data_IF_976798465114
#
_entry.id   IF_976798465114
#
_cell.length_a   1.000
_cell.length_b   1.000
_cell.length_c   1.000
_cell.angle_alpha   90.00
_cell.angle_beta   90.00
_cell.angle_gamma   90.00
#
_symmetry.space_group_name_H-M   'P 1'
#
loop_
_entity.id
_entity.type
_entity.pdbx_description
1 polymer ?
#
# COMPACT_ATOMS: atom_id res chain seq x y z
N UNK A 1 -8.00 1.16 -16.51
CA UNK A 1 -7.20 1.76 -15.34
C UNK A 1 -8.29 0.68 -14.63
N UNK A 2 -8.59 -0.20 -14.02
CA UNK A 2 -9.49 -0.45 -13.03
C UNK A 2 -9.11 -0.52 -11.46
N UNK A 3 -9.54 0.31 -10.69
CA UNK A 3 -9.44 0.33 -9.51
C UNK A 3 -10.53 -0.35 -8.79
N UNK A 4 -9.65 -0.91 -7.37
CA UNK A 4 -11.11 -1.55 -6.57
C UNK A 4 -10.79 -1.35 -5.32
N UNK A 5 -11.81 -0.54 -4.69
CA UNK A 5 -11.65 -0.16 -3.12
C UNK A 5 -11.29 -1.62 -2.44
N UNK A 6 -10.32 -1.35 -1.13
CA UNK A 6 -10.08 -2.37 -0.45
C UNK A 6 -10.68 -2.12 1.33
N UNK A 7 -11.82 -2.50 1.84
CA UNK A 7 -12.26 -2.49 3.15
C UNK A 7 -11.06 -2.98 4.22
N UNK A 8 -10.66 -1.71 4.78
CA UNK A 8 -9.44 -1.72 5.35
C UNK A 8 -9.53 -0.70 7.07
N UNK A 9 -9.97 -1.29 8.02
CA UNK A 9 -10.35 -0.46 9.39
C UNK A 9 -8.64 -0.07 9.78
N UNK A 10 -8.31 1.23 9.38
CA UNK A 10 -7.33 1.81 9.99
C UNK A 10 -7.25 2.40 11.60
N UNK A 11 -6.28 2.64 12.41
CA UNK A 11 -6.78 3.34 13.33
C UNK A 11 -5.07 3.84 13.70
N UNK A 12 -5.24 5.36 14.62
CA UNK A 12 -4.32 6.03 15.24
C UNK A 12 -3.94 6.13 16.23
N UNK A 13 -3.33 5.59 17.31
CA UNK A 13 -2.94 5.61 18.64
C UNK A 13 -4.78 5.12 19.41
N UNK A 14 -4.97 3.61 18.25
CA UNK A 14 -6.43 3.06 18.60
C UNK A 14 -7.62 3.44 18.31
N UNK A 15 -7.67 4.79 17.90
CA UNK A 15 -8.65 5.33 17.53
C UNK A 15 -8.85 5.54 16.04
N UNK A 16 -10.22 5.29 15.69
CA UNK A 16 -10.59 4.97 14.16
C UNK A 16 -10.36 6.17 13.51
N UNK A 17 -9.86 6.19 12.40
CA UNK A 17 -9.32 7.19 11.61
C UNK A 17 -9.95 7.23 9.98
N UNK A 18 -11.02 7.63 9.38
CA UNK A 18 -11.43 7.96 8.11
C UNK A 18 -10.20 7.34 7.31
N UNK A 19 -10.16 6.70 6.38
CA UNK A 19 -9.06 5.97 5.28
C UNK A 19 -9.63 5.35 3.93
N UNK A 20 -9.17 5.48 3.19
CA UNK A 20 -9.76 4.90 1.64
C UNK A 20 -8.90 4.29 1.32
N UNK A 21 -8.68 2.89 0.98
CA UNK A 21 -7.32 2.42 0.79
C UNK A 21 -8.62 1.65 -0.58
N UNK A 22 -6.85 1.58 -2.17
CA UNK A 22 -7.57 0.72 -2.79
C UNK A 22 -6.20 0.22 -3.79
N UNK A 23 -6.65 -0.92 -4.54
CA UNK A 23 -5.77 -1.68 -5.69
C UNK A 23 -6.39 -1.37 -6.97
N UNK A 24 -5.21 -1.44 -7.66
CA UNK A 24 -5.32 -1.32 -9.00
C UNK A 24 -3.75 -1.90 -9.76
N UNK A 25 -4.72 -2.70 -11.12
CA UNK A 25 -3.58 -3.39 -11.94
C UNK A 25 -3.87 -2.56 -12.88
N UNK A 26 -2.60 -2.46 -13.38
CA UNK A 26 -1.71 -1.81 -14.57
C UNK A 26 -1.19 -2.84 -15.46
N UNK A 27 -1.83 -2.74 -16.79
CA UNK A 27 -1.51 -3.22 -18.09
C UNK A 27 -1.83 -4.94 -17.77
N UNK A 28 -0.64 -5.19 -18.42
CA UNK A 28 -0.34 -6.72 -17.74
C UNK A 28 0.12 -6.99 -16.52
N UNK A 29 0.02 -8.54 -16.09
CA UNK A 29 -0.66 -8.69 -14.86
C UNK A 29 0.86 -8.75 -13.98
N UNK A 30 1.62 -7.59 -14.47
CA UNK A 30 3.00 -7.58 -13.57
C UNK A 30 3.50 -5.82 -13.08
N UNK A 31 2.20 -5.29 -12.77
CA UNK A 31 2.02 -4.10 -12.22
C UNK A 31 0.96 -4.21 -11.45
N UNK A 32 1.25 -3.57 -10.23
CA UNK A 32 0.00 -3.69 -9.31
C UNK A 32 0.27 -2.13 -8.43
N UNK A 33 -0.97 -1.59 -8.02
CA UNK A 33 -0.62 -0.24 -7.13
C UNK A 33 -1.28 -0.42 -6.26
N UNK A 34 -1.14 -0.10 -5.12
CA UNK A 34 -1.89 -0.20 -3.61
C UNK A 34 -1.85 1.98 -3.39
N UNK A 35 -3.05 2.20 -3.12
CA UNK A 35 -3.36 3.37 -2.68
C UNK A 35 -3.65 3.38 -1.62
N UNK A 36 -3.22 4.23 -0.41
CA UNK A 36 -3.99 4.05 0.87
C UNK A 36 -3.95 5.91 1.48
N UNK A 37 -5.10 6.76 1.62
CA UNK A 37 -5.39 7.80 2.14
C UNK A 37 -5.97 7.95 3.23
N UNK A 38 -5.37 9.09 4.33
CA UNK A 38 -5.83 9.52 5.58
C UNK A 38 -5.93 11.29 5.58
N UNK A 39 -7.44 11.06 4.90
CA UNK A 39 -7.42 12.46 4.79
C UNK A 39 -7.48 13.67 5.57
N UNK A 40 -7.90 13.28 7.11
CA UNK A 40 -7.91 14.14 7.59
C UNK A 40 -6.79 14.04 8.34
N UNK A 41 -5.62 13.15 8.01
CA UNK A 41 -4.39 13.29 8.74
C UNK A 41 -3.33 13.66 7.13
N UNK A 42 -3.69 14.50 6.69
CA UNK A 42 -3.26 14.92 5.47
C UNK A 42 -2.23 14.00 4.87
N UNK A 43 -2.25 12.83 4.95
CA UNK A 43 -1.55 11.59 4.88
C UNK A 43 -2.38 10.85 3.21
N UNK A 44 -1.32 10.42 2.00
CA UNK A 44 -1.15 9.81 1.17
C UNK A 44 -0.27 9.25 0.62
N UNK A 45 -0.45 7.43 0.53
CA UNK A 45 1.15 6.67 0.27
C UNK A 45 0.23 5.89 -0.83
N UNK A 46 1.30 6.27 -2.21
CA UNK A 46 1.02 4.97 -3.18
C UNK A 46 2.22 3.99 -3.16
N UNK A 47 2.06 2.82 -3.15
CA UNK A 47 3.20 1.77 -3.74
C UNK A 47 2.63 1.15 -5.24
N UNK A 48 3.98 1.36 -6.14
CA UNK A 48 3.55 0.39 -7.22
C UNK A 48 5.17 -0.59 -7.24
N UNK A 49 4.89 -1.69 -7.61
CA UNK A 49 4.86 -2.89 -7.56
C UNK A 49 4.94 -3.60 -9.13
N UNK A 50 6.04 -3.59 -9.24
CA UNK A 50 6.17 -3.83 -10.76
C UNK A 50 7.59 -5.00 -10.97
N UNK A 51 7.01 -6.43 -10.88
CA UNK A 51 7.63 -7.58 -11.11
C UNK A 51 7.08 -8.78 -11.67
N UNK A 52 8.00 -9.83 -12.70
CA UNK A 52 7.47 -11.11 -13.18
C UNK A 52 8.07 -11.85 -12.84
N UNK A 53 7.83 -13.33 -13.53
CA UNK A 53 8.31 -14.02 -13.14
C UNK A 53 10.05 -13.87 -13.18
N UNK A 54 11.09 -14.73 -12.14
CA UNK A 54 12.28 -14.62 -12.48
C UNK A 54 13.15 -13.07 -12.58
N UNK A 55 12.40 -12.22 -12.30
CA UNK A 55 12.68 -10.72 -12.18
C UNK A 55 12.49 -10.44 -10.35
N UNK A 56 13.46 -9.64 -9.41
CA UNK A 56 12.80 -8.66 -8.81
C UNK A 56 11.72 -8.15 -8.52
N UNK A 57 10.98 -7.80 -7.51
CA UNK A 57 10.30 -7.14 -7.68
C UNK A 57 10.53 -5.63 -7.25
N UNK A 58 10.18 -4.68 -8.16
CA UNK A 58 10.75 -2.94 -7.73
C UNK A 58 10.11 -2.17 -7.41
N UNK A 59 10.17 -1.60 -6.21
CA UNK A 59 9.07 -0.55 -5.23
C UNK A 59 8.99 0.68 -6.03
N UNK A 60 8.49 1.27 -6.36
CA UNK A 60 7.42 2.89 -6.41
C UNK A 60 6.88 3.27 -5.20
N UNK A 61 7.32 4.14 -4.06
CA UNK A 61 6.52 4.14 -3.15
C UNK A 61 6.36 6.11 -3.74
N UNK A 62 5.39 6.51 -3.36
CA UNK A 62 4.99 8.12 -3.32
C UNK A 62 4.08 8.59 -1.87
N UNK A 63 4.53 9.28 -1.26
CA UNK A 63 3.78 10.30 -0.21
C UNK A 63 3.74 11.38 -0.35
N UNK A 64 2.33 11.51 -0.57
CA UNK A 64 1.67 13.07 -0.68
C UNK A 64 1.34 13.49 0.60
N UNK A 65 1.26 15.13 1.17
CA UNK A 65 0.58 15.55 2.37
C UNK A 65 0.56 16.75 1.78
N UNK A 66 -0.81 17.17 2.01
CA UNK A 66 -1.28 18.59 1.51
C UNK A 66 -0.50 19.76 2.08
N UNK A 67 0.22 20.74 1.48
CA UNK A 67 1.03 21.66 2.19
C UNK A 67 2.60 21.07 2.39
N UNK A 68 2.70 20.15 1.78
CA UNK A 68 4.28 19.34 2.23
C UNK A 68 4.87 18.98 0.87
N UNK A 69 6.44 18.81 0.96
CA UNK A 69 6.77 18.44 -0.42
C UNK A 69 6.49 16.72 -0.63
N UNK A 70 6.50 16.60 -1.91
CA UNK A 70 5.92 15.29 -2.15
C UNK A 70 7.49 14.37 -2.25
N UNK A 71 7.40 13.18 -1.64
CA UNK A 71 8.63 12.51 -0.94
C UNK A 71 8.46 10.80 -2.30
N UNK A 72 9.04 10.53 -2.75
CA UNK A 72 9.54 9.53 -3.71
C UNK A 72 10.78 8.72 -3.02
N UNK A 73 10.69 7.26 -2.97
CA UNK A 73 11.26 6.90 -2.86
C UNK A 73 11.22 5.11 -3.69
N UNK A 74 12.13 4.71 -3.47
CA UNK A 74 12.44 3.07 -4.66
C UNK A 74 13.10 2.03 -4.11
N UNK A 75 12.88 0.69 -4.31
CA UNK A 75 13.10 -0.04 -3.72
C UNK A 75 13.07 -1.36 -4.14
N UNK A 76 13.95 -2.59 -3.71
CA UNK A 76 13.89 -3.50 -4.65
C UNK A 76 14.12 -4.80 -3.92
N UNK A 77 12.97 -6.06 -4.04
CA UNK A 77 12.58 -7.14 -2.89
C UNK A 77 13.12 -8.31 -3.94
N UNK A 78 13.34 -9.49 -3.55
CA UNK A 78 13.71 -10.58 -4.07
C UNK A 78 11.95 -11.04 -4.83
N UNK A 79 11.61 -12.01 -6.00
CA UNK A 79 10.38 -11.76 -6.35
C UNK A 79 9.84 -12.54 -5.07
N UNK A 80 10.62 -13.62 -4.80
CA UNK A 80 9.39 -14.32 -3.77
C UNK A 80 9.40 -13.68 -2.56
N UNK A 81 9.89 -12.79 -2.18
CA UNK A 81 9.27 -11.93 -0.71
C UNK A 81 8.30 -11.30 -1.16
N UNK A 82 8.02 -10.69 -2.60
CA UNK A 82 7.21 -9.68 -2.54
C UNK A 82 6.43 -9.58 -4.02
N UNK A 83 5.74 -11.05 -4.65
CA UNK A 83 5.70 -11.63 -5.61
C UNK A 83 4.05 -10.50 -6.12
N UNK A 84 4.02 -10.77 -7.87
CA UNK A 84 3.14 -9.25 -8.09
C UNK A 84 1.99 -10.32 -8.33
N UNK A 85 2.52 -11.29 -9.40
CA UNK A 85 1.43 -12.38 -10.05
C UNK A 85 0.95 -13.45 -9.08
N UNK A 86 1.16 -13.74 -7.65
CA UNK A 86 0.48 -14.51 -6.82
C UNK A 86 0.43 -14.11 -5.37
N UNK A 87 -0.04 -14.43 -4.45
CA UNK A 87 0.54 -13.90 -3.00
C UNK A 87 0.62 -12.61 -2.93
N UNK A 88 -0.33 -12.23 -2.91
CA UNK A 88 -0.82 -10.76 -3.14
C UNK A 88 -0.80 -9.58 -2.30
N UNK A 89 -1.11 -10.66 -0.93
CA UNK A 89 -1.50 -9.88 0.22
C UNK A 89 0.54 -9.54 0.73
N UNK A 90 1.55 -10.12 0.18
CA UNK A 90 2.41 -9.47 0.53
C UNK A 90 2.75 -7.83 0.29
N UNK A 91 1.99 -7.98 -1.12
CA UNK A 91 2.33 -6.38 -1.44
C UNK A 91 1.43 -5.73 -0.44
N UNK A 92 0.26 -6.31 0.10
CA UNK A 92 -0.52 -5.02 1.39
C UNK A 92 0.09 -4.85 2.12
N UNK A 93 0.75 -5.97 3.36
CA UNK A 93 1.57 -6.20 3.94
C UNK A 93 2.94 -5.18 4.16
N UNK A 94 3.46 -4.94 3.04
CA UNK A 94 4.45 -4.39 2.86
C UNK A 94 3.82 -2.70 2.36
N UNK A 95 2.90 -2.41 1.75
CA UNK A 95 2.10 -1.14 1.76
C UNK A 95 1.62 -0.73 3.15
N UNK A 96 1.46 -1.23 4.00
CA UNK A 96 0.87 -1.31 5.48
C UNK A 96 2.13 -0.75 6.28
N UNK A 97 3.21 -1.71 5.83
CA UNK A 97 4.39 -1.62 7.17
C UNK A 97 4.32 -0.06 6.29
N UNK A 98 5.20 0.25 5.27
CA UNK A 98 5.59 1.54 4.74
C UNK A 98 4.53 2.89 5.29
N UNK A 99 2.98 2.48 5.32
CA UNK A 99 2.54 3.33 5.82
C UNK A 99 2.92 3.98 6.96
N UNK A 100 2.47 2.84 8.29
CA UNK A 100 2.87 2.61 9.45
C UNK A 100 4.31 3.29 9.79
N UNK A 101 5.51 3.34 8.86
CA UNK A 101 6.82 3.97 8.53
C UNK A 101 6.03 5.37 8.85
N UNK A 102 5.56 5.58 7.66
CA UNK A 102 5.64 6.90 7.12
C UNK A 102 4.81 7.80 8.27
N UNK A 103 3.72 7.14 8.70
CA UNK A 103 3.01 8.01 10.00
C UNK A 103 3.66 8.42 11.00
N UNK A 104 4.12 7.26 11.39
CA UNK A 104 5.42 7.42 12.94
C UNK A 104 6.69 9.03 12.31
N UNK A 105 6.81 8.96 11.46
CA UNK A 105 7.73 10.07 10.95
C UNK A 105 7.13 11.47 11.20
N UNK A 106 5.80 11.07 10.55
CA UNK A 106 5.32 12.24 10.55
C UNK A 106 3.90 13.34 11.10
N UNK A 107 3.65 11.87 11.82
CA UNK A 107 2.08 11.83 12.90
C UNK A 107 2.66 11.27 13.78
N UNK A 108 2.66 11.70 15.22
CA UNK A 108 2.95 11.59 16.21
C UNK A 108 2.18 10.52 17.09
N UNK A 109 1.91 9.44 16.18
CA UNK A 109 0.70 8.39 17.01
C UNK A 109 1.44 7.11 15.91
N UNK A 110 0.82 5.80 16.38
CA UNK A 110 0.71 4.62 16.04
C UNK A 110 -0.46 4.01 15.12
N UNK A 111 0.01 3.93 13.81
CA UNK A 111 -0.61 3.53 13.05
C UNK A 111 -1.18 2.23 13.26
N UNK A 112 -1.86 1.79 13.00
CA UNK A 112 -2.23 0.23 12.90
C UNK A 112 -3.76 -0.50 11.78
N UNK A 113 -3.13 -1.04 11.11
CA UNK A 113 -4.50 -1.56 10.00
C UNK A 113 -4.90 -2.70 10.18
N UNK A 114 -6.08 -3.28 10.76
CA UNK A 114 -6.77 -4.62 10.33
C UNK A 114 -7.15 -5.19 9.16
N UNK A 115 -6.16 -6.35 8.77
CA UNK A 115 -6.57 -7.03 7.70
C UNK A 115 -7.21 -8.31 7.72
N UNK A 116 -8.58 -8.42 7.31
CA UNK A 116 -9.29 -9.51 7.27
C UNK A 116 -9.06 -10.57 5.84
N UNK A 117 -9.34 -11.70 5.87
CA UNK A 117 -9.19 -12.51 5.08
C UNK A 117 -10.15 -12.05 3.83
N UNK A 118 -11.17 -11.38 4.10
CA UNK A 118 -12.01 -10.47 2.61
C UNK A 118 -10.66 -9.83 2.09
N UNK A 119 -10.43 -9.06 2.72
CA UNK A 119 -9.61 -7.62 1.70
C UNK A 119 -7.99 -8.65 1.25
N UNK A 120 -7.72 -9.83 2.41
CA UNK A 120 -6.89 -10.61 1.73
C UNK A 120 -6.94 -11.38 0.18
N UNK A 121 -7.99 -11.38 0.08
CA UNK A 121 -8.64 -11.74 -0.92
C UNK A 121 -9.13 -11.19 -1.91
N UNK A 122 -9.54 -9.99 -1.70
CA UNK A 122 -9.44 -8.67 -2.46
C UNK A 122 -8.08 -8.33 -3.49
N UNK A 123 -7.32 -8.44 -2.77
CA UNK A 123 -6.05 -8.25 -2.98
C UNK A 123 -5.40 -9.10 -4.12
N UNK A 124 -5.59 -10.58 -3.96
CA UNK A 124 -5.29 -12.08 -4.52
C UNK A 124 -5.95 -12.07 -5.85
N UNK A 125 -7.31 -11.41 -6.25
CA UNK A 125 -8.42 -11.72 -7.05
C UNK A 125 -7.81 -10.66 -8.38
N UNK A 126 -7.49 -11.34 -9.54
CA UNK A 126 -7.54 -10.07 -10.70
C UNK A 126 -7.85 -11.20 -11.62
#
# INVERSE_FOLDING_TARGET
MSQRPLELHITLDGQPVHAATAVADQGPPWVVTITTSLPDQALELSSTYVGRRGTPTHIVRVALAPGRQITTSTDERPQGALPVTHAREHLLHDHLAALHTHAATHHAGALAANVDDATVAAVALA
#
